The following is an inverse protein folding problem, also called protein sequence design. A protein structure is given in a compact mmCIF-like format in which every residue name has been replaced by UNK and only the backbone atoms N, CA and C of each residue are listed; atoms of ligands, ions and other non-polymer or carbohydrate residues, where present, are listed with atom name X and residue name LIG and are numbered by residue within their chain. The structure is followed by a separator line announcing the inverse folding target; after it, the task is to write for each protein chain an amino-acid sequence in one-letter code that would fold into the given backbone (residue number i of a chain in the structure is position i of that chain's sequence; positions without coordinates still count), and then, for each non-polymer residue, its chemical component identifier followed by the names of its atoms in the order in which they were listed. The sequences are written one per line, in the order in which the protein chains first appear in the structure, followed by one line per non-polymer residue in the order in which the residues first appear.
data_IF_556550895993
#
_entry.id   IF_556550895993
#
_cell.length_a   1.000
_cell.length_b   1.000
_cell.length_c   1.000
_cell.angle_alpha   90.00
_cell.angle_beta   90.00
_cell.angle_gamma   90.00
#
_symmetry.space_group_name_H-M   'P 1'
#
loop_
_entity.id
_entity.type
_entity.pdbx_description
1 polymer ?
#
# COMPACT_ATOMS: atom_id res chain seq x y z
N UNK A 1 46.68 22.39 -35.42
CA UNK A 1 45.59 23.41 -35.25
C UNK A 1 44.62 22.50 -36.57
N UNK A 2 44.82 22.96 -37.42
CA UNK A 2 44.54 22.54 -38.57
C UNK A 2 43.09 21.60 -38.20
N UNK A 3 43.60 20.03 -38.05
CA UNK A 3 42.83 19.18 -37.67
C UNK A 3 41.36 19.11 -37.08
N UNK A 4 41.88 20.16 -35.94
CA UNK A 4 40.75 20.45 -34.78
C UNK A 4 39.82 21.47 -35.18
N UNK A 5 40.28 22.10 -35.86
CA UNK A 5 39.71 23.10 -36.36
C UNK A 5 38.27 22.79 -37.32
N UNK A 6 38.68 21.90 -38.37
CA UNK A 6 37.77 21.23 -39.23
C UNK A 6 36.35 20.41 -38.66
N UNK A 7 36.99 19.31 -37.63
CA UNK A 7 36.22 18.74 -37.12
C UNK A 7 35.20 19.33 -36.28
N UNK A 8 35.86 20.34 -35.37
CA UNK A 8 34.80 21.69 -34.79
C UNK A 8 33.97 22.71 -35.37
N UNK A 9 34.03 23.11 -36.86
CA UNK A 9 33.40 23.19 -37.57
C UNK A 9 32.56 22.54 -37.86
N UNK A 10 32.81 21.08 -38.07
CA UNK A 10 31.68 20.30 -38.71
C UNK A 10 30.62 20.37 -37.37
N UNK A 11 31.35 19.72 -36.15
CA UNK A 11 30.33 20.03 -35.28
C UNK A 11 29.49 20.56 -34.85
N UNK A 12 29.99 21.82 -34.70
CA UNK A 12 29.26 23.33 -34.30
C UNK A 12 28.28 23.82 -35.45
N UNK A 13 28.44 23.32 -36.86
CA UNK A 13 27.83 23.58 -38.40
C UNK A 13 26.51 22.31 -37.68
N UNK A 14 26.57 21.63 -37.52
CA UNK A 14 25.75 20.50 -36.83
C UNK A 14 25.14 20.37 -35.69
N UNK A 15 25.73 21.17 -34.81
CA UNK A 15 24.26 21.92 -33.71
C UNK A 15 23.98 22.77 -33.77
N UNK A 16 24.50 24.11 -35.10
CA UNK A 16 23.90 25.37 -35.29
C UNK A 16 22.45 24.91 -36.36
N UNK A 17 22.59 23.50 -37.24
CA UNK A 17 21.50 23.12 -37.61
C UNK A 17 20.38 22.37 -36.87
N UNK A 18 20.72 21.38 -35.53
CA UNK A 18 19.89 20.92 -34.95
C UNK A 18 19.68 22.14 -33.78
N UNK A 19 19.67 23.01 -33.73
CA UNK A 19 19.41 24.52 -32.96
C UNK A 19 18.00 25.08 -33.30
N UNK A 20 18.51 25.24 -35.09
CA UNK A 20 17.34 25.50 -35.75
C UNK A 20 16.30 24.93 -36.19
N UNK A 21 16.40 23.93 -36.35
CA UNK A 21 15.72 22.91 -36.65
C UNK A 21 14.66 22.63 -34.90
N UNK A 22 15.16 22.70 -33.68
CA UNK A 22 14.47 22.88 -32.37
C UNK A 22 13.53 23.92 -32.18
N UNK A 23 14.29 25.13 -32.56
CA UNK A 23 13.78 26.54 -32.24
C UNK A 23 12.58 26.53 -33.56
N UNK A 24 12.29 26.03 -34.66
CA UNK A 24 11.29 26.04 -35.89
C UNK A 24 10.02 24.65 -35.01
N UNK A 25 10.59 23.67 -35.07
CA UNK A 25 9.57 23.35 -33.79
C UNK A 25 8.76 23.10 -32.54
N UNK A 26 9.81 24.15 -31.99
CA UNK A 26 9.41 24.76 -31.06
C UNK A 26 8.12 26.13 -31.36
N UNK A 27 8.66 27.01 -32.33
CA UNK A 27 7.85 27.97 -32.93
C UNK A 27 6.23 27.39 -33.59
N UNK A 28 6.14 26.31 -33.97
CA UNK A 28 5.05 25.39 -34.53
C UNK A 28 4.27 24.97 -33.32
N UNK A 29 4.80 24.55 -32.40
CA UNK A 29 4.30 24.29 -31.04
C UNK A 29 3.36 25.39 -30.43
N UNK A 30 4.01 26.35 -29.83
CA UNK A 30 2.94 27.62 -29.48
C UNK A 30 2.10 27.72 -30.01
N UNK A 31 2.62 27.89 -31.91
CA UNK A 31 1.17 28.70 -32.94
C UNK A 31 0.37 27.26 -32.87
N UNK A 32 0.62 26.34 -32.63
CA UNK A 32 -0.40 24.97 -32.55
C UNK A 32 -1.37 24.60 -31.41
N UNK A 33 -0.66 25.46 -29.63
CA UNK A 33 -1.46 25.31 -28.51
C UNK A 33 -1.78 26.91 -28.55
N UNK A 34 -1.99 27.85 -29.33
CA UNK A 34 -2.32 29.02 -29.41
C UNK A 34 -1.28 30.76 -28.36
N UNK A 35 -0.43 29.94 -28.18
CA UNK A 35 0.55 30.82 -27.63
C UNK A 35 1.44 32.00 -28.50
N UNK A 36 1.94 32.72 -27.80
CA UNK A 36 2.47 34.40 -28.26
C UNK A 36 3.67 33.55 -28.89
N UNK A 37 4.56 33.54 -29.50
CA UNK A 37 6.34 33.06 -30.28
C UNK A 37 6.94 34.15 -29.31
N UNK A 38 6.92 35.08 -29.43
CA UNK A 38 7.81 36.15 -28.34
C UNK A 38 7.85 35.96 -27.63
N UNK A 39 7.31 36.01 -26.58
CA UNK A 39 7.15 35.73 -25.03
C UNK A 39 8.01 34.66 -24.33
N UNK A 40 7.15 33.47 -24.88
CA UNK A 40 6.93 32.09 -24.27
C UNK A 40 8.39 31.78 -24.17
N UNK A 41 8.80 31.14 -23.23
CA UNK A 41 10.48 30.29 -22.94
C UNK A 41 10.00 28.82 -23.32
N UNK A 42 10.59 27.84 -23.60
CA UNK A 42 10.94 26.45 -23.47
C UNK A 42 10.21 26.12 -22.30
N UNK A 43 11.25 26.58 -21.29
CA UNK A 43 10.56 25.91 -19.56
C UNK A 43 9.18 26.15 -19.12
N UNK A 44 8.71 27.66 -20.23
CA UNK A 44 7.64 27.49 -19.38
C UNK A 44 6.45 26.57 -19.85
N UNK A 45 6.52 26.72 -21.27
CA UNK A 45 5.97 26.01 -22.55
C UNK A 45 5.52 24.59 -22.10
N UNK A 46 6.94 23.53 -21.64
CA UNK A 46 6.78 22.54 -21.30
C UNK A 46 6.93 22.34 -20.06
N UNK A 47 7.24 23.34 -18.86
CA UNK A 47 6.81 22.94 -17.63
C UNK A 47 5.39 23.04 -17.76
N UNK A 48 4.26 24.02 -18.18
CA UNK A 48 2.96 23.37 -17.94
C UNK A 48 2.30 21.90 -17.85
N UNK A 49 2.89 21.13 -19.62
CA UNK A 49 2.58 20.15 -19.73
C UNK A 49 3.25 18.81 -18.40
N UNK A 50 4.80 19.34 -17.89
CA UNK A 50 4.99 18.55 -17.04
C UNK A 50 4.34 18.56 -15.59
N UNK A 51 3.91 19.78 -15.51
CA UNK A 51 2.73 20.01 -13.78
C UNK A 51 1.43 19.01 -14.44
N UNK A 52 0.97 18.83 -15.93
CA UNK A 52 -0.26 18.49 -16.02
C UNK A 52 0.10 16.85 -15.89
N UNK A 53 1.14 16.41 -16.69
CA UNK A 53 1.36 14.75 -16.83
C UNK A 53 1.77 14.62 -15.34
N UNK A 54 2.40 14.97 -14.26
CA UNK A 54 2.29 14.44 -13.00
C UNK A 54 1.32 14.52 -12.12
N UNK A 55 0.28 15.94 -12.13
CA UNK A 55 -1.21 16.08 -11.64
C UNK A 55 -2.00 14.67 -12.04
N UNK A 56 -2.07 14.57 -13.53
CA UNK A 56 -2.45 13.33 -14.68
C UNK A 56 -2.42 12.22 -13.73
N UNK A 57 -1.16 11.94 -13.44
CA UNK A 57 -0.54 10.92 -12.86
C UNK A 57 -1.09 10.15 -11.49
N UNK A 58 -0.57 11.19 -10.78
CA UNK A 58 -1.27 11.24 -8.96
C UNK A 58 -2.98 11.19 -9.24
N UNK A 59 -3.77 11.53 -9.82
CA UNK A 59 -5.12 12.24 -9.95
C UNK A 59 -5.34 10.43 -10.28
N UNK A 60 -4.77 9.41 -11.84
CA UNK A 60 -4.75 7.80 -12.09
C UNK A 60 -4.56 7.25 -10.22
N UNK A 61 -3.29 7.19 -10.04
CA UNK A 61 -3.12 6.57 -8.44
C UNK A 61 -4.22 6.89 -7.64
N UNK A 62 -4.43 7.62 -7.20
CA UNK A 62 -5.75 8.14 -5.94
C UNK A 62 -7.01 7.64 -6.71
N UNK A 63 -7.23 7.30 -7.95
CA UNK A 63 -8.42 6.47 -8.29
C UNK A 63 -8.50 5.58 -8.40
N UNK A 64 -7.19 4.30 -8.32
CA UNK A 64 -7.13 3.49 -8.60
C UNK A 64 -7.01 3.12 -6.61
N UNK A 65 -6.43 3.91 -5.66
CA UNK A 65 -6.38 3.71 -4.24
C UNK A 65 -7.96 3.98 -3.66
N UNK A 66 -8.30 4.73 -4.23
CA UNK A 66 -10.34 5.24 -4.15
C UNK A 66 -10.93 3.82 -3.68
N UNK A 67 -10.69 2.95 -5.31
CA UNK A 67 -11.67 2.15 -5.57
C UNK A 67 -11.15 0.96 -5.13
N UNK A 68 -9.77 0.55 -4.23
CA UNK A 68 -8.84 -0.61 -3.96
C UNK A 68 -9.43 -0.36 -2.38
N UNK A 69 -9.63 0.67 -1.72
CA UNK A 69 -10.65 1.27 -0.47
C UNK A 69 -11.66 0.74 -0.73
N UNK A 70 -12.24 1.47 -1.52
CA UNK A 70 -13.74 0.52 -1.55
C UNK A 70 -14.23 -0.55 -1.31
N UNK A 71 -13.32 -1.48 -2.02
CA UNK A 71 -13.84 -2.54 -2.24
C UNK A 71 -13.19 -3.49 -0.64
N UNK A 72 -11.51 -2.73 0.15
CA UNK A 72 -11.83 -3.61 1.11
C UNK A 72 -12.71 -2.87 1.90
N UNK A 73 -13.41 -1.42 2.36
CA UNK A 73 -14.48 -0.79 2.84
C UNK A 73 -15.07 -2.27 3.08
N UNK A 74 -16.09 -2.42 1.94
CA UNK A 74 -17.17 -3.37 1.34
C UNK A 74 -16.94 -4.55 1.96
N UNK A 75 -15.72 -5.57 1.69
CA UNK A 75 -15.48 -6.63 2.02
C UNK A 75 -15.65 -6.35 3.03
N UNK A 76 -14.98 -5.73 4.04
CA UNK A 76 -14.95 -5.57 5.64
C UNK A 76 -16.39 -5.18 6.70
N UNK A 77 -16.92 -4.43 5.78
CA UNK A 77 -18.39 -4.66 6.10
C UNK A 77 -19.16 -5.79 6.45
N UNK A 78 -19.31 -6.65 5.11
CA UNK A 78 -19.77 -7.83 4.59
C UNK A 78 -19.18 -8.83 5.91
N UNK A 79 -18.33 -8.86 6.08
CA UNK A 79 -17.57 -10.01 7.11
C UNK A 79 -18.20 -8.93 8.50
N UNK A 80 -18.07 -7.98 8.58
CA UNK A 80 -18.87 -7.85 10.23
C UNK A 80 -19.73 -7.93 10.52
N UNK A 81 -20.95 -7.98 9.13
CA UNK A 81 -22.34 -8.16 9.05
C UNK A 81 -22.80 -9.32 9.24
N UNK A 82 -21.91 -10.62 8.74
CA UNK A 82 -22.03 -12.28 8.60
C UNK A 82 -21.55 -12.38 10.10
N UNK A 83 -20.62 -11.70 11.01
CA UNK A 83 -20.46 -12.07 12.02
C UNK A 83 -20.80 -11.46 13.39
N UNK A 84 -22.15 -10.87 12.69
CA UNK A 84 -22.76 -10.02 13.83
C UNK A 84 -24.00 -10.72 13.60
N UNK A 85 -24.68 -11.05 12.54
CA UNK A 85 -25.79 -11.86 12.18
C UNK A 85 -25.46 -13.61 13.06
N UNK A 86 -24.51 -13.53 12.98
CA UNK A 86 -23.87 -15.10 13.71
C UNK A 86 -24.43 -15.27 15.08
N UNK A 87 -23.59 -13.27 15.67
CA UNK A 87 -23.65 -13.26 17.05
C UNK A 87 -25.47 -13.43 17.68
N UNK A 88 -25.66 -12.47 17.01
CA UNK A 88 -27.29 -12.39 17.39
C UNK A 88 -28.00 -13.84 17.67
N UNK A 89 -27.87 -14.81 16.23
CA UNK A 89 -28.39 -16.04 15.88
C UNK A 89 -28.47 -16.64 17.06
N UNK A 90 -26.77 -17.17 17.71
CA UNK A 90 -26.34 -17.68 19.08
C UNK A 90 -26.61 -17.20 20.49
N UNK A 91 -27.29 -15.62 20.49
CA UNK A 91 -28.13 -14.78 21.68
C UNK A 91 -29.38 -15.46 21.45
N UNK A 92 -30.10 -15.40 20.20
CA UNK A 92 -31.54 -15.31 20.12
C UNK A 92 -31.70 -16.88 20.84
N UNK A 93 -30.92 -17.55 20.00
CA UNK A 93 -30.58 -19.26 20.30
C UNK A 93 -30.72 -20.17 21.72
N UNK A 94 -29.67 -19.34 22.33
CA UNK A 94 -29.50 -18.93 23.77
C UNK A 94 -30.47 -18.73 24.78
N UNK A 95 -31.24 -17.65 24.73
CA UNK A 95 -32.49 -16.95 24.97
C UNK A 95 -33.59 -18.03 24.91
N UNK A 96 -34.07 -18.81 23.46
CA UNK A 96 -34.83 -19.78 23.65
C UNK A 96 -34.65 -21.02 24.56
N UNK A 97 -33.27 -21.55 24.57
CA UNK A 97 -33.39 -22.78 25.16
C UNK A 97 -33.52 -22.49 26.56
N UNK A 98 -32.96 -21.24 26.82
CA UNK A 98 -33.57 -20.69 28.51
C UNK A 98 -34.94 -20.50 28.76
N UNK A 99 -36.02 -20.28 27.99
CA UNK A 99 -37.44 -20.13 28.39
C UNK A 99 -37.85 -21.35 27.82
N UNK A 100 -37.53 -22.29 26.87
CA UNK A 100 -37.90 -23.46 26.78
C UNK A 100 -37.26 -24.56 27.62
N UNK A 101 -36.27 -24.13 28.43
CA UNK A 101 -35.33 -24.94 29.66
C UNK A 101 -35.98 -24.67 31.46
N UNK A 102 -37.15 -23.73 31.13
CA UNK A 102 -37.86 -23.67 32.78
C UNK A 102 -38.95 -23.92 32.54
N UNK A 103 -39.32 -25.54 32.07
CA UNK A 103 -40.30 -26.39 31.96
C UNK A 103 -39.86 -27.94 31.50
N UNK A 104 -38.83 -28.54 31.44
CA UNK A 104 -38.52 -29.72 31.28
C UNK A 104 -37.04 -29.82 31.24
N UNK A 105 -36.01 -30.76 32.40
CA UNK A 105 -35.23 -31.46 32.49
C UNK A 105 -33.81 -31.08 31.94
N UNK A 106 -33.28 -31.26 33.03
CA UNK A 106 -31.53 -31.09 33.44
C UNK A 106 -30.74 -32.35 33.14
N UNK A 107 -31.39 -32.78 31.68
CA UNK A 107 -30.77 -34.04 31.10
C UNK A 107 -30.19 -33.72 29.77
N UNK A 108 -30.11 -32.27 29.42
CA UNK A 108 -29.30 -32.03 27.70
C UNK A 108 -28.25 -31.42 28.20
N UNK A 109 -27.68 -31.10 29.46
CA UNK A 109 -26.51 -30.12 29.57
C UNK A 109 -24.91 -30.75 29.73
N UNK A 110 -25.57 -31.93 30.19
CA UNK A 110 -24.52 -32.77 30.60
C UNK A 110 -23.64 -33.30 29.28
N UNK A 111 -24.82 -33.85 28.28
CA UNK A 111 -24.80 -34.32 27.34
C UNK A 111 -24.03 -33.56 26.03
N UNK A 112 -24.19 -32.43 26.11
CA UNK A 112 -23.88 -31.32 25.42
C UNK A 112 -22.39 -30.54 25.95
N UNK A 113 -22.27 -30.67 26.98
CA UNK A 113 -20.66 -30.64 27.62
C UNK A 113 -19.83 -32.23 26.91
N UNK A 114 -20.17 -32.90 27.20
CA UNK A 114 -19.58 -34.36 26.83
C UNK A 114 -19.32 -34.49 25.21
N UNK A 115 -20.35 -33.75 24.46
CA UNK A 115 -20.04 -33.53 23.15
C UNK A 115 -19.42 -32.83 22.82
N UNK A 116 -19.08 -31.69 23.35
CA UNK A 116 -18.26 -30.66 22.83
C UNK A 116 -16.95 -31.27 23.75
N UNK A 117 -16.34 -31.86 24.65
CA UNK A 117 -15.25 -32.21 24.92
C UNK A 117 -14.80 -34.04 23.85
N UNK A 118 -16.02 -34.25 23.34
CA UNK A 118 -15.80 -35.66 21.94
C UNK A 118 -15.17 -35.00 20.84
N UNK A 119 -15.89 -34.25 20.40
CA UNK A 119 -15.63 -33.27 19.57
C UNK A 119 -14.80 -32.49 19.38
N UNK A 120 -13.90 -32.20 20.16
CA UNK A 120 -12.58 -31.31 20.95
C UNK A 120 -12.65 -30.01 20.89
N UNK A 121 -13.85 -29.13 19.83
CA UNK A 121 -14.45 -28.02 19.94
C UNK A 121 -13.93 -27.19 21.38
N UNK A 122 -13.85 -27.51 22.54
CA UNK A 122 -13.53 -27.23 23.65
C UNK A 122 -12.04 -26.04 23.94
N UNK A 123 -11.56 -27.23 23.03
CA UNK A 123 -10.07 -26.89 22.87
C UNK A 123 -9.29 -25.77 21.87
N UNK A 124 -10.26 -25.88 20.70
CA UNK A 124 -9.81 -25.30 19.24
C UNK A 124 -10.10 -24.07 19.21
N UNK A 125 -10.68 -22.81 20.50
CA UNK A 125 -10.89 -21.64 20.39
C UNK A 125 -9.78 -20.65 21.27
N UNK A 126 -9.01 -21.09 22.33
CA UNK A 126 -8.16 -20.55 22.85
C UNK A 126 -6.56 -20.99 22.61
N UNK A 127 -6.28 -22.24 21.86
CA UNK A 127 -5.53 -22.56 21.27
C UNK A 127 -4.62 -22.16 20.43
N UNK A 128 -5.42 -21.04 19.46
CA UNK A 128 -5.27 -20.62 17.97
C UNK A 128 -4.88 -19.02 18.48
N UNK A 129 -5.06 -18.69 19.52
CA UNK A 129 -4.55 -17.51 19.99
C UNK A 129 -3.23 -17.32 20.89
N UNK A 130 -2.79 -18.91 21.53
CA UNK A 130 -1.72 -19.06 22.33
C UNK A 130 -0.61 -19.76 21.29
N UNK A 131 -1.20 -19.68 20.00
CA UNK A 131 -0.11 -20.41 19.13
C UNK A 131 0.41 -19.01 18.11
N UNK A 132 -0.12 -17.94 18.17
CA UNK A 132 0.31 -16.19 17.41
C UNK A 132 0.95 -15.85 18.45
N UNK A 133 1.09 -15.87 19.73
CA UNK A 133 2.21 -15.28 20.81
C UNK A 133 3.57 -15.51 20.44
N UNK A 134 3.61 -16.54 19.62
CA UNK A 134 4.99 -17.35 20.00
C UNK A 134 5.87 -17.85 18.34
N UNK A 135 5.59 -16.25 18.22
CA UNK A 135 5.82 -16.27 16.50
C UNK A 135 6.81 -14.73 16.42
N UNK A 136 7.74 -14.09 17.22
CA UNK A 136 8.17 -12.91 17.74
C UNK A 136 9.12 -13.01 18.58
N UNK A 137 10.56 -14.15 18.18
CA UNK A 137 11.46 -13.88 18.33
C UNK A 137 12.08 -14.39 17.60
N UNK A 138 13.10 -13.99 16.67
CA UNK A 138 14.10 -14.71 15.05
C UNK A 138 14.11 -13.88 14.35
N UNK A 139 14.22 -12.41 14.57
CA UNK A 139 15.04 -11.17 13.79
C UNK A 139 16.17 -11.56 13.51
N UNK A 140 16.87 -11.88 12.57
CA UNK A 140 18.22 -12.41 11.72
C UNK A 140 19.41 -11.74 12.98
N UNK A 141 20.19 -12.39 13.21
CA UNK A 141 21.57 -11.79 13.72
C UNK A 141 22.07 -10.86 13.00
N UNK A 142 22.10 -9.91 13.80
CA UNK A 142 22.95 -8.64 12.77
C UNK A 142 24.35 -8.78 13.73
N UNK A 143 25.66 -9.00 13.54
CA UNK A 143 26.87 -8.77 14.30
C UNK A 143 26.91 -7.00 14.44
N UNK A 144 26.97 -6.88 15.47
CA UNK A 144 27.52 -5.91 16.22
C UNK A 144 27.89 -6.15 17.41
N UNK A 145 29.30 -6.41 17.42
CA UNK A 145 30.22 -6.84 19.07
C UNK A 145 30.43 -5.27 19.44
N UNK A 146 29.49 -4.60 20.65
CA UNK A 146 29.69 -3.63 21.10
C UNK A 146 30.51 -4.15 22.96
N UNK A 147 31.73 -4.53 22.73
CA UNK A 147 32.30 -4.81 24.16
C UNK A 147 33.01 -3.71 24.91
N UNK A 148 33.05 -3.18 26.03
CA UNK A 148 32.53 -2.00 27.11
C UNK A 148 34.32 -1.71 26.69
N UNK A 149 34.38 -0.55 27.45
CA UNK A 149 35.72 0.12 27.63
C UNK A 149 36.31 -0.14 29.15
N UNK A 150 37.03 -0.73 28.72
CA UNK A 150 37.93 -0.92 30.42
C UNK A 150 38.94 -0.42 30.26
N UNK A 151 39.19 1.10 31.14
CA UNK A 151 40.16 1.95 31.39
C UNK A 151 41.14 1.57 32.22
N UNK A 152 41.89 2.01 32.28
CA UNK A 152 43.67 2.39 33.20
C UNK A 152 44.33 1.45 33.33
N UNK A 153 46.03 0.89 33.72
CA UNK A 153 46.39 2.04 33.64
C UNK A 153 48.01 1.77 32.88
N UNK A 154 49.39 2.34 32.38
CA UNK A 154 50.70 2.14 32.26
C UNK A 154 51.39 1.23 32.76
N UNK A 155 52.72 0.76 31.99
CA UNK A 155 53.97 1.33 31.74
C UNK A 155 54.26 1.18 30.50
#
# INVERSE_FOLDING_TARGET
MSDFITVSSFSFSELEDQLNEARDKFSKALVHFGEQDSKMQPDEFFGIFDTFLQAFSEARQDLEAMRRRKEEEERRARMEAMLKEQRERERWQRQRKVHAGSALEEGGEFDDLVSALRSGEVFDKDLCKLKRSRKRSGAQALEVTRERAINRLNY
#
